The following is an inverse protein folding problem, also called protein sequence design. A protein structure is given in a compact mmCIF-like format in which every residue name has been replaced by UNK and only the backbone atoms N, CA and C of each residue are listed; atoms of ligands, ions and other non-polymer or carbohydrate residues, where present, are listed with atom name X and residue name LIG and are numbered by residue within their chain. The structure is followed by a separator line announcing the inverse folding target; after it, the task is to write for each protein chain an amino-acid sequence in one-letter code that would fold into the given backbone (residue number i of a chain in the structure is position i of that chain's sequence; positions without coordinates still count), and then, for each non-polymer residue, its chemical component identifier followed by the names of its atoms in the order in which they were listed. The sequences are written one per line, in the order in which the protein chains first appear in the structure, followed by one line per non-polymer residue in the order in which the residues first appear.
data_IF_959527855002
#
_entry.id   IF_959527855002
#
_cell.length_a   1.000
_cell.length_b   1.000
_cell.length_c   1.000
_cell.angle_alpha   90.00
_cell.angle_beta   90.00
_cell.angle_gamma   90.00
#
_symmetry.space_group_name_H-M   'P 1'
#
loop_
_entity.id
_entity.type
_entity.pdbx_description
1 polymer ?
#
# COMPACT_ATOMS: atom_id res chain seq x y z
N UNK A 1 -19.86 30.57 -21.53
CA UNK A 1 -20.84 30.30 -20.81
C UNK A 1 -20.22 28.83 -20.42
N UNK A 2 -19.50 27.92 -21.43
CA UNK A 2 -19.50 26.90 -21.06
C UNK A 2 -18.07 26.34 -20.29
N UNK A 3 -17.13 27.16 -19.59
CA UNK A 3 -15.39 27.10 -18.82
C UNK A 3 -16.33 26.95 -17.80
N UNK A 4 -17.02 27.65 -17.03
CA UNK A 4 -17.35 27.76 -15.72
C UNK A 4 -18.16 26.78 -15.41
N UNK A 5 -19.11 26.45 -15.80
CA UNK A 5 -19.88 24.81 -15.73
C UNK A 5 -19.33 23.54 -15.82
N UNK A 6 -18.00 23.27 -17.04
CA UNK A 6 -16.70 22.98 -16.80
C UNK A 6 -16.23 22.53 -14.90
N UNK A 7 -15.51 23.77 -14.66
CA UNK A 7 -14.73 24.10 -13.23
C UNK A 7 -15.88 23.32 -12.40
N UNK A 8 -17.16 23.73 -12.58
CA UNK A 8 -17.99 22.78 -11.43
C UNK A 8 -18.52 21.58 -11.41
N UNK A 9 -18.00 21.40 -12.69
CA UNK A 9 -18.30 19.54 -12.94
C UNK A 9 -17.16 18.85 -12.04
N UNK A 10 -16.18 19.60 -12.63
CA UNK A 10 -14.95 19.03 -12.60
C UNK A 10 -14.33 19.12 -10.39
N UNK A 11 -15.31 19.44 -9.82
CA UNK A 11 -15.08 19.81 -8.25
C UNK A 11 -16.14 18.91 -7.94
N UNK A 12 -17.02 18.32 -8.42
CA UNK A 12 -18.04 16.93 -8.08
C UNK A 12 -17.56 16.01 -7.30
N UNK A 13 -16.04 15.25 -7.55
CA UNK A 13 -15.65 14.21 -7.26
C UNK A 13 -14.96 14.89 -5.57
N UNK A 14 -15.44 15.30 -5.09
CA UNK A 14 -15.30 15.99 -3.65
C UNK A 14 -16.22 15.31 -2.50
N UNK A 15 -17.24 15.25 -3.70
CA UNK A 15 -18.15 14.85 -1.98
C UNK A 15 -18.68 13.23 -2.23
N UNK A 16 -17.59 12.44 -2.81
CA UNK A 16 -17.44 10.92 -2.97
C UNK A 16 -16.59 10.38 -1.41
N UNK A 17 -17.93 10.16 -0.23
CA UNK A 17 -17.55 10.01 0.68
C UNK A 17 -16.82 8.35 0.38
N UNK A 18 -15.99 8.11 0.53
CA UNK A 18 -15.83 6.72 0.80
C UNK A 18 -16.37 5.53 1.55
N UNK A 19 -17.61 5.34 1.38
CA UNK A 19 -18.09 3.84 1.75
C UNK A 19 -17.74 2.76 1.51
N UNK A 20 -16.58 2.50 2.53
CA UNK A 20 -16.32 0.93 2.55
C UNK A 20 -17.37 0.92 3.46
N UNK A 21 -18.04 -0.27 2.92
CA UNK A 21 -18.52 -1.11 4.06
C UNK A 21 -18.13 -2.02 4.96
N UNK A 22 -18.08 -0.98 6.13
CA UNK A 22 -17.46 -1.37 7.46
C UNK A 22 -18.57 -2.27 8.16
N UNK A 23 -18.54 -3.95 7.92
CA UNK A 23 -19.72 -4.33 8.61
C UNK A 23 -19.13 -5.14 9.57
N UNK A 24 -18.79 -4.39 10.63
CA UNK A 24 -18.66 -4.65 12.41
C UNK A 24 -18.95 -3.48 13.27
N UNK A 25 -19.77 -3.66 14.50
CA UNK A 25 -19.49 -2.58 15.33
C UNK A 25 -18.43 -1.58 15.14
N UNK A 26 -18.17 -0.37 14.87
CA UNK A 26 -17.44 0.78 14.69
C UNK A 26 -17.19 0.76 16.16
N UNK A 27 -16.14 1.16 17.15
CA UNK A 27 -15.76 1.65 18.16
C UNK A 27 -15.32 3.26 17.42
N UNK A 28 -15.88 4.45 18.08
CA UNK A 28 -15.35 5.31 17.03
C UNK A 28 -13.96 5.93 18.01
N UNK A 29 -13.11 5.39 17.21
CA UNK A 29 -11.44 5.72 18.07
C UNK A 29 -10.66 7.21 17.09
N UNK A 30 -12.27 7.48 16.49
CA UNK A 30 -11.31 9.44 15.59
C UNK A 30 -11.05 10.16 16.71
N UNK A 31 -12.24 10.06 17.86
CA UNK A 31 -12.25 11.39 18.76
C UNK A 31 -10.87 10.99 19.80
N UNK A 32 -10.59 9.77 19.73
CA UNK A 32 -9.83 8.92 20.99
C UNK A 32 -8.43 9.15 21.28
N UNK A 33 -8.18 9.68 21.87
CA UNK A 33 -6.64 9.99 22.79
C UNK A 33 -5.34 8.68 21.48
N UNK A 34 -6.00 7.70 21.53
CA UNK A 34 -5.24 6.46 21.14
C UNK A 34 -5.24 6.74 19.47
N UNK A 35 -5.83 6.94 19.03
CA UNK A 35 -6.21 7.44 17.52
C UNK A 35 -5.03 8.72 17.11
N UNK A 36 -5.59 9.98 17.97
CA UNK A 36 -4.10 10.63 17.89
C UNK A 36 -2.93 10.24 18.46
N UNK A 37 -2.32 9.81 19.06
CA UNK A 37 -1.13 8.92 18.90
C UNK A 37 -0.76 8.15 18.38
N UNK A 38 -1.63 7.33 17.25
CA UNK A 38 -1.47 6.61 16.06
C UNK A 38 -0.74 7.22 14.97
N UNK A 39 -1.64 8.67 14.77
CA UNK A 39 -1.70 9.37 13.77
C UNK A 39 -0.16 9.97 14.21
N UNK A 40 -0.08 10.53 15.19
CA UNK A 40 1.42 10.90 15.63
C UNK A 40 2.71 10.26 14.89
N UNK A 41 2.41 9.09 15.58
CA UNK A 41 3.47 7.54 15.04
C UNK A 41 3.26 7.48 14.04
N UNK A 42 2.47 7.45 13.21
CA UNK A 42 2.66 6.96 11.63
C UNK A 42 3.19 8.63 11.23
N UNK A 43 2.83 10.14 11.43
CA UNK A 43 3.87 11.12 11.14
C UNK A 43 5.41 11.25 10.95
N UNK A 44 5.44 10.87 12.00
CA UNK A 44 6.77 10.46 12.65
C UNK A 44 7.36 9.44 12.01
N UNK A 45 6.72 8.34 11.69
CA UNK A 45 7.03 7.35 11.13
C UNK A 45 7.47 7.93 9.15
N UNK A 46 6.82 8.70 8.84
CA UNK A 46 6.75 9.26 7.61
C UNK A 46 7.85 9.94 7.36
N UNK A 47 7.74 11.09 8.24
CA UNK A 47 9.22 11.55 8.34
C UNK A 47 10.61 10.66 8.34
N UNK A 48 10.68 9.85 9.35
CA UNK A 48 12.12 8.81 9.31
C UNK A 48 11.88 8.24 8.11
N UNK A 49 11.37 7.97 7.46
CA UNK A 49 11.20 7.23 6.11
C UNK A 49 11.35 7.87 5.08
N UNK A 50 11.45 8.99 4.87
CA UNK A 50 11.79 10.03 4.14
C UNK A 50 13.28 10.48 4.81
N UNK A 51 13.43 10.82 6.07
CA UNK A 51 15.16 11.16 6.23
C UNK A 51 15.85 10.05 6.24
N UNK A 52 15.93 9.35 5.47
CA UNK A 52 16.46 8.14 5.20
C UNK A 52 17.74 8.46 5.04
N UNK A 53 18.84 9.56 4.41
CA UNK A 53 19.76 10.22 4.56
C UNK A 53 20.44 10.40 6.06
N UNK A 54 19.95 10.53 7.02
CA UNK A 54 20.67 10.23 8.72
C UNK A 54 21.00 9.16 9.19
N UNK A 55 20.05 8.20 8.51
CA UNK A 55 19.26 6.83 9.71
C UNK A 55 20.30 5.55 9.04
N UNK A 56 20.67 5.32 8.22
CA UNK A 56 21.56 4.35 7.49
C UNK A 56 20.18 3.03 7.49
N UNK A 57 18.98 3.36 8.22
CA UNK A 57 18.05 1.91 7.87
C UNK A 57 17.58 1.84 6.94
N UNK A 58 17.37 0.17 6.55
CA UNK A 58 16.73 0.04 5.61
C UNK A 58 14.99 0.66 5.61
N UNK A 59 14.68 1.55 4.31
CA UNK A 59 13.50 1.43 4.51
C UNK A 59 12.14 0.98 4.95
N UNK A 60 12.37 -0.76 4.88
CA UNK A 60 12.06 -1.44 5.69
C UNK A 60 12.01 -2.13 6.92
N UNK A 61 12.51 -1.55 7.73
CA UNK A 61 12.65 -1.85 8.62
C UNK A 61 12.14 -0.46 9.73
N UNK A 62 12.35 0.32 9.56
CA UNK A 62 11.18 1.70 9.66
C UNK A 62 9.96 2.28 9.70
N UNK A 63 9.47 1.12 8.78
CA UNK A 63 7.91 1.01 8.11
C UNK A 63 7.70 0.01 8.99
N UNK A 64 7.92 -0.90 8.97
CA UNK A 64 7.24 -2.42 10.22
C UNK A 64 7.17 -1.64 11.69
N UNK A 65 8.37 -1.38 11.90
CA UNK A 65 8.46 -0.79 13.51
C UNK A 65 7.73 -0.10 13.90
N UNK A 66 6.79 1.10 13.27
CA UNK A 66 5.73 2.11 12.74
C UNK A 66 4.68 1.22 13.30
N UNK A 67 4.43 0.19 12.10
CA UNK A 67 3.32 -0.83 12.08
C UNK A 67 3.04 -1.42 13.01
N UNK A 68 3.72 -2.10 13.83
CA UNK A 68 4.25 -2.69 14.92
C UNK A 68 3.19 -2.29 16.36
N UNK A 69 3.93 -0.99 16.46
CA UNK A 69 3.22 -0.53 17.29
C UNK A 69 2.04 0.02 17.00
N UNK A 70 1.50 1.05 16.10
CA UNK A 70 0.23 1.29 15.76
C UNK A 70 -0.71 -0.06 15.79
N UNK A 71 -0.48 -0.76 15.50
CA UNK A 71 -0.95 -2.41 15.70
C UNK A 71 -1.30 -2.79 17.10
N UNK A 72 -0.30 -2.79 17.94
CA UNK A 72 0.12 -3.04 19.21
C UNK A 72 -0.59 -2.13 20.02
N UNK A 73 -1.00 -1.05 20.01
CA UNK A 73 -1.50 0.04 20.60
C UNK A 73 -3.45 -0.22 20.27
N UNK A 74 -3.31 -0.53 19.54
CA UNK A 74 -5.28 -0.64 18.45
C UNK A 74 -5.59 -1.72 19.43
N UNK A 75 -4.41 -3.12 19.06
CA UNK A 75 -4.61 -3.91 19.94
C UNK A 75 -5.32 -3.88 21.39
N UNK A 76 -4.27 -3.07 21.94
CA UNK A 76 -4.53 -3.10 23.92
C UNK A 76 -5.80 -2.11 24.03
N UNK A 77 -6.16 -1.39 23.06
CA UNK A 77 -7.23 -0.69 23.38
C UNK A 77 -8.75 -1.12 23.14
N UNK A 78 -8.66 -2.14 21.75
CA UNK A 78 -9.92 -2.75 21.42
C UNK A 78 -9.94 -3.83 22.39
N UNK A 79 -9.00 -4.81 22.83
CA UNK A 79 -9.24 -5.85 23.90
C UNK A 79 -9.84 -5.05 25.23
N UNK A 80 -9.24 -3.51 25.98
CA UNK A 80 -9.91 -3.18 26.95
C UNK A 80 -11.27 -2.67 26.59
N UNK A 81 -11.97 -2.35 25.61
CA UNK A 81 -13.08 -1.79 24.64
C UNK A 81 -14.00 -3.44 24.90
N UNK A 82 -13.78 -4.53 25.49
CA UNK A 82 -14.50 -6.19 24.72
C UNK A 82 -14.57 -6.43 23.42
N UNK A 83 -13.59 -5.60 22.39
CA UNK A 83 -14.28 -5.73 21.32
C UNK A 83 -12.56 -6.35 20.17
N UNK A 84 -11.54 -7.33 21.08
CA UNK A 84 -10.40 -7.80 20.90
C UNK A 84 -10.52 -8.75 19.47
N UNK A 85 -12.06 -9.65 19.27
CA UNK A 85 -12.00 -10.17 17.98
C UNK A 85 -12.08 -9.28 17.29
N UNK A 86 -12.29 -8.25 16.70
CA UNK A 86 -12.68 -6.63 15.92
C UNK A 86 -11.61 -6.32 15.29
N UNK A 87 -10.27 -6.49 16.24
CA UNK A 87 -9.59 -5.60 16.10
C UNK A 87 -8.56 -6.90 15.50
N UNK A 88 -8.40 -8.39 15.94
CA UNK A 88 -7.87 -9.27 15.32
C UNK A 88 -8.28 -9.34 13.88
N UNK A 89 -9.90 -9.81 13.72
CA UNK A 89 -10.08 -9.61 12.29
C UNK A 89 -9.76 -8.76 11.57
N UNK A 90 -9.58 -7.30 11.76
CA UNK A 90 -9.11 -6.34 10.81
C UNK A 90 -7.52 -6.31 10.44
N UNK A 91 -6.59 -6.94 12.04
CA UNK A 91 -5.17 -7.00 11.41
C UNK A 91 -5.26 -8.47 10.66
N UNK A 92 -5.83 -9.12 10.45
CA UNK A 92 -5.32 -10.78 10.14
C UNK A 92 -6.45 -10.44 8.58
N UNK A 93 -6.95 -9.81 8.06
CA UNK A 93 -7.28 -9.48 7.32
C UNK A 93 -6.39 -8.58 6.18
N UNK A 94 -5.67 -7.40 6.33
CA UNK A 94 -4.66 -6.84 6.39
C UNK A 94 -3.76 -7.62 6.40
N UNK A 95 -3.12 -8.28 6.96
CA UNK A 95 -1.69 -9.19 6.81
C UNK A 95 -1.89 -9.91 5.81
N UNK A 96 -3.42 -11.13 5.75
CA UNK A 96 -3.18 -11.94 4.53
C UNK A 96 -3.38 -11.40 2.77
N UNK A 97 -3.86 -10.03 2.94
CA UNK A 97 -3.57 -9.32 2.01
C UNK A 97 -2.26 -8.66 1.39
N UNK A 98 -1.63 -8.19 2.00
CA UNK A 98 0.28 -7.84 2.14
C UNK A 98 1.10 -9.37 1.70
N UNK A 99 0.22 -10.58 2.80
CA UNK A 99 1.14 -12.13 2.18
C UNK A 99 0.56 -12.20 0.70
N UNK A 100 -0.59 -12.11 0.46
CA UNK A 100 -1.18 -12.41 -1.13
C UNK A 100 -0.31 -11.25 -2.07
N UNK A 101 -0.08 -10.34 -2.04
CA UNK A 101 0.81 -9.34 -3.01
C UNK A 101 1.99 -9.67 -2.41
N UNK A 102 2.98 -10.40 -1.25
CA UNK A 102 4.30 -10.43 -0.94
C UNK A 102 4.33 -12.15 -1.80
N UNK A 103 3.67 -12.61 -1.92
CA UNK A 103 3.64 -14.56 -2.57
C UNK A 103 3.69 -13.83 -3.89
N UNK A 104 2.64 -13.20 -4.40
CA UNK A 104 2.57 -12.67 -5.61
C UNK A 104 3.98 -12.34 -6.38
N UNK A 105 4.38 -10.90 -5.93
CA UNK A 105 5.23 -10.19 -6.03
C UNK A 105 6.84 -11.14 -5.98
N UNK A 106 6.98 -11.84 -5.10
CA UNK A 106 7.77 -13.21 -4.70
C UNK A 106 8.14 -13.94 -5.69
N UNK A 107 7.05 -14.84 -6.27
CA UNK A 107 6.46 -15.38 -7.49
C UNK A 107 6.77 -14.70 -8.61
N UNK A 108 6.49 -13.52 -9.00
CA UNK A 108 6.85 -12.92 -10.22
C UNK A 108 8.17 -12.47 -10.20
N UNK A 109 9.38 -11.92 -9.40
CA UNK A 109 10.27 -11.58 -9.37
C UNK A 109 11.61 -12.91 -10.01
N UNK A 110 10.86 -13.94 -8.74
CA UNK A 110 11.86 -15.29 -9.38
C UNK A 110 11.77 -16.01 -10.82
N UNK A 111 10.58 -15.49 -11.33
CA UNK A 111 9.73 -16.35 -12.90
C UNK A 111 10.95 -14.72 -14.04
N UNK A 112 11.16 -13.88 -13.35
CA UNK A 112 11.28 -12.62 -14.11
C UNK A 112 13.04 -13.06 -14.29
N UNK A 113 13.47 -13.65 -13.13
CA UNK A 113 15.00 -13.70 -12.83
C UNK A 113 15.24 -14.85 -13.32
N UNK A 114 14.60 -15.90 -13.71
CA UNK A 114 14.60 -17.00 -14.54
C UNK A 114 14.65 -17.43 -15.72
N UNK A 115 13.61 -16.09 -15.97
CA UNK A 115 13.75 -15.67 -17.62
C UNK A 115 14.85 -15.08 -17.82
N UNK A 116 15.48 -14.05 -17.01
CA UNK A 116 16.88 -13.29 -17.45
C UNK A 116 17.73 -14.70 -17.20
N UNK A 117 18.24 -15.26 -16.61
CA UNK A 117 19.29 -16.30 -16.54
C UNK A 117 18.80 -17.01 -17.77
N UNK A 118 17.98 -17.82 -18.39
CA UNK A 118 17.74 -18.64 -19.27
C UNK A 118 18.16 -17.70 -20.87
N UNK A 119 18.28 -16.19 -20.65
CA UNK A 119 18.24 -15.41 -21.76
C UNK A 119 16.76 -15.66 -22.87
N UNK A 120 16.13 -15.83 -22.30
CA UNK A 120 14.13 -15.97 -22.82
C UNK A 120 14.08 -14.34 -23.30
N UNK A 121 14.72 -13.31 -22.61
CA UNK A 121 14.37 -11.91 -22.84
C UNK A 121 15.49 -11.61 -24.18
N UNK A 122 17.06 -11.72 -24.33
CA UNK A 122 17.59 -11.94 -25.60
C UNK A 122 17.26 -12.67 -26.48
N UNK A 123 16.73 -13.99 -26.71
CA UNK A 123 15.90 -14.67 -27.40
C UNK A 123 14.82 -13.62 -28.27
N UNK A 124 14.00 -12.92 -27.47
CA UNK A 124 12.81 -12.07 -27.95
C UNK A 124 13.04 -11.18 -28.49
N UNK A 125 14.77 -10.60 -28.24
CA UNK A 125 14.63 -9.02 -28.62
C UNK A 125 15.23 -9.79 -30.26
N UNK A 126 16.32 -10.86 -30.00
CA UNK A 126 16.50 -11.44 -31.35
C UNK A 126 15.58 -11.77 -32.24
N UNK A 127 14.15 -12.40 -31.95
CA UNK A 127 13.02 -12.40 -32.84
C UNK A 127 12.62 -11.39 -33.55
N UNK A 128 12.17 -10.37 -32.49
CA UNK A 128 11.30 -9.28 -32.65
C UNK A 128 12.51 -8.52 -33.76
N UNK A 129 13.80 -8.01 -33.55
CA UNK A 129 14.97 -7.25 -34.71
C UNK A 129 14.23 -8.39 -36.37
N UNK A 130 14.65 -9.46 -36.41
CA UNK A 130 14.49 -10.41 -36.88
C UNK A 130 13.36 -10.03 -37.94
N UNK A 131 12.14 -9.55 -37.36
CA UNK A 131 10.57 -9.42 -38.22
C UNK A 131 10.83 -8.13 -38.35
N UNK A 132 11.78 -7.08 -38.03
CA UNK A 132 11.77 -5.59 -38.88
C UNK A 132 11.30 -4.81 -37.73
N UNK A 133 10.38 -5.07 -36.42
CA UNK A 133 10.28 -4.15 -35.93
C UNK A 133 10.77 -3.11 -35.08
N UNK A 134 10.62 -2.27 -35.50
CA UNK A 134 11.37 -0.85 -34.86
C UNK A 134 10.29 -0.51 -33.42
N UNK A 135 11.80 0.38 -32.63
CA UNK A 135 10.92 0.48 -31.23
C UNK A 135 9.64 1.03 -31.13
N UNK A 136 9.26 2.02 -32.27
CA UNK A 136 8.04 2.64 -32.22
C UNK A 136 6.45 1.60 -32.57
N UNK A 137 6.93 0.54 -32.77
CA UNK A 137 6.34 -0.89 -33.22
C UNK A 137 5.55 -1.14 -31.75
N UNK A 138 6.93 -1.50 -31.17
CA UNK A 138 6.95 -2.55 -29.56
C UNK A 138 6.05 -1.17 -28.57
N UNK A 139 6.37 -0.60 -28.76
CA UNK A 139 5.76 0.67 -27.20
C UNK A 139 4.72 1.56 -27.82
N UNK A 140 4.24 1.36 -29.30
CA UNK A 140 3.36 2.13 -29.56
C UNK A 140 2.20 1.42 -30.42
#
# INVERSE_FOLDING_TARGET
MSAITAIVAALIPAALFASEVVHADTLDLTTHTVGYLALAIFALAYLLVTAEEFTHLRKSKRVIIAAGLIWGLIGWVSTQAGMGHAAEAAARHNLLEYAELMLFLLVAMTYINAMEERQVFNALRSWLVRKGFSFRQLFW
#
